data_IF_423985711803
#
_entry.id   IF_423985711803
#
_cell.length_a   1.000
_cell.length_b   1.000
_cell.length_c   1.000
_cell.angle_alpha   90.00
_cell.angle_beta   90.00
_cell.angle_gamma   90.00
#
_symmetry.space_group_name_H-M   'P 1'
#
loop_
_entity.id
_entity.type
_entity.pdbx_description
1 polymer ?
#
# COMPACT_ATOMS: atom_id res chain seq x y z
N UNK A 1 -6.61 7.72 1.55
CA UNK A 1 -7.22 6.41 2.66
C UNK A 1 -6.58 6.20 4.04
N UNK A 2 -7.88 6.73 5.22
CA UNK A 2 -7.90 6.98 6.31
C UNK A 2 -8.21 5.52 7.15
N UNK A 3 -7.71 4.34 6.81
CA UNK A 3 -8.52 3.48 7.62
C UNK A 3 -7.08 2.90 8.28
N UNK A 4 -7.56 3.23 9.90
CA UNK A 4 -6.90 2.47 11.02
C UNK A 4 -6.07 1.13 10.51
N UNK A 5 -6.61 0.26 9.94
CA UNK A 5 -6.21 -1.40 10.67
C UNK A 5 -5.32 -1.56 8.86
N UNK A 6 -5.27 -0.53 8.06
CA UNK A 6 -4.57 -0.68 7.08
C UNK A 6 -3.16 -0.07 7.14
N UNK A 7 -2.55 -1.20 6.71
CA UNK A 7 -0.91 -1.35 6.61
C UNK A 7 -0.10 -0.91 5.14
N UNK A 8 -0.78 -1.30 4.21
CA UNK A 8 -0.10 -1.27 3.04
C UNK A 8 -1.02 -0.81 2.02
N UNK A 9 0.09 -0.74 0.91
CA UNK A 9 -0.84 0.45 -0.27
C UNK A 9 -0.22 -0.35 -1.31
N UNK A 10 -0.84 -0.98 -2.56
CA UNK A 10 0.09 -1.16 -3.38
C UNK A 10 -1.07 0.07 -4.56
N UNK A 11 -0.24 0.51 -5.66
CA UNK A 11 -0.78 1.20 -6.85
C UNK A 11 -0.19 1.06 -8.09
N UNK A 12 -0.75 1.27 -9.01
CA UNK A 12 -0.51 0.86 -10.54
C UNK A 12 -0.94 2.30 -11.42
N UNK A 13 -1.08 2.71 -12.37
CA UNK A 13 -1.50 3.87 -13.08
C UNK A 13 -1.33 3.20 -14.28
N UNK A 14 -2.39 3.66 -15.50
CA UNK A 14 -1.87 3.02 -17.03
C UNK A 14 -2.91 3.10 -17.46
N UNK A 15 -2.17 3.65 -18.81
CA UNK A 15 -3.69 4.52 -19.96
C UNK A 15 -4.84 3.04 -20.47
N UNK A 16 -5.95 3.84 -20.32
CA UNK A 16 -6.88 3.40 -20.65
C UNK A 16 -7.17 2.70 -22.61
N UNK A 17 -7.52 2.03 -23.07
CA UNK A 17 -8.13 2.01 -24.39
C UNK A 17 -8.32 3.23 -25.15
N UNK A 18 -8.60 3.54 -26.29
CA UNK A 18 -8.58 4.85 -26.92
C UNK A 18 -8.07 5.65 -26.80
N UNK A 19 -7.32 6.33 -26.11
CA UNK A 19 -6.05 6.98 -26.14
C UNK A 19 -6.73 8.52 -25.09
N UNK A 20 -6.49 9.00 -24.30
CA UNK A 20 -6.76 10.58 -23.69
C UNK A 20 -7.37 9.93 -22.21
N UNK A 21 -7.76 9.20 -21.34
CA UNK A 21 -7.83 8.78 -20.04
C UNK A 21 -6.89 7.85 -19.63
N UNK A 22 -6.09 8.70 -18.23
CA UNK A 22 -5.30 7.89 -17.01
C UNK A 22 -5.79 7.37 -16.11
N UNK A 23 -5.97 5.62 -16.24
CA UNK A 23 -6.46 5.31 -15.03
C UNK A 23 -5.44 5.04 -13.50
N UNK A 24 -5.93 5.76 -12.51
CA UNK A 24 -4.75 5.13 -11.29
C UNK A 24 -6.27 4.04 -10.48
N UNK A 25 -5.67 3.11 -10.17
CA UNK A 25 -5.92 1.75 -9.30
C UNK A 25 -5.19 1.92 -7.75
N UNK A 26 -5.83 1.82 -6.71
CA UNK A 26 -5.13 1.39 -5.77
C UNK A 26 -5.24 0.81 -5.01
N UNK A 27 -4.67 -0.21 -4.28
CA UNK A 27 -5.19 -1.66 -3.39
C UNK A 27 -4.48 -1.41 -2.21
N UNK A 28 -5.56 -1.80 -0.92
CA UNK A 28 -5.11 -1.59 0.64
C UNK A 28 -5.02 -2.83 1.26
N UNK A 29 -4.20 -2.89 2.36
CA UNK A 29 -3.96 -4.34 2.49
C UNK A 29 -3.48 -3.85 4.31
N UNK A 30 -4.46 -4.27 5.42
CA UNK A 30 -6.06 -5.49 5.05
C UNK A 30 -6.80 -4.49 4.36
N UNK A 31 -7.47 -4.77 3.30
CA UNK A 31 -8.55 -3.98 2.61
C UNK A 31 -10.21 -4.59 3.31
N UNK A 32 -10.24 -4.66 4.31
CA UNK A 32 -11.82 -5.29 4.78
C UNK A 32 -12.24 -3.96 5.51
N UNK A 33 -12.71 -3.39 4.96
CA UNK A 33 -13.71 -2.30 5.00
C UNK A 33 -15.17 -2.30 4.95
N UNK A 34 -15.51 -2.20 6.48
CA UNK A 34 -17.40 -2.36 6.61
C UNK A 34 -17.98 -0.71 6.75
N UNK A 35 -18.71 -0.71 5.64
CA UNK A 35 -19.35 1.12 5.61
C UNK A 35 -19.63 1.63 6.29
N UNK A 36 -20.31 1.28 7.50
CA UNK A 36 -20.94 1.76 8.84
C UNK A 36 -20.02 1.89 9.84
N UNK A 37 -18.52 1.10 9.85
CA UNK A 37 -17.59 1.33 10.59
C UNK A 37 -17.34 2.93 11.02
N UNK A 38 -16.52 3.51 12.00
CA UNK A 38 -15.77 4.40 11.54
C UNK A 38 -13.94 3.72 11.20
N UNK A 39 -13.53 4.82 9.79
CA UNK A 39 -12.12 4.61 9.91
C UNK A 39 -11.21 4.28 10.71
N UNK A 40 -11.31 4.79 12.09
CA UNK A 40 -9.95 5.12 13.30
C UNK A 40 -10.91 5.25 14.41
N UNK A 41 -10.73 4.72 15.66
CA UNK A 41 -11.54 4.86 16.61
C UNK A 41 -10.61 6.55 17.45
N UNK A 42 -11.55 7.58 17.74
CA UNK A 42 -11.72 8.33 17.92
C UNK A 42 -10.97 9.14 19.68
N UNK A 43 -9.46 9.71 19.48
CA UNK A 43 -8.48 9.78 20.45
C UNK A 43 -7.81 10.63 20.03
N UNK A 44 -6.84 10.75 21.14
CA UNK A 44 -5.55 11.44 21.42
C UNK A 44 -4.53 10.61 20.46
N UNK A 45 -4.09 10.89 18.98
CA UNK A 45 -2.91 10.04 18.29
C UNK A 45 -2.01 9.12 18.91
N UNK A 46 -1.81 8.20 18.32
CA UNK A 46 -0.92 6.89 18.97
C UNK A 46 -0.83 6.43 20.30
N UNK A 47 -2.35 6.47 21.09
CA UNK A 47 -2.34 6.38 22.69
C UNK A 47 -2.95 4.56 22.47
N UNK A 48 -3.06 3.91 21.75
CA UNK A 48 -3.52 2.66 21.22
C UNK A 48 -2.91 1.81 19.93
N UNK A 49 -1.50 2.45 19.55
CA UNK A 49 -0.94 1.57 18.96
C UNK A 49 -0.85 -0.04 19.63
N UNK A 50 -0.21 -0.72 18.30
CA UNK A 50 0.04 -2.09 18.69
C UNK A 50 1.37 -2.21 19.14
N UNK A 51 1.39 -3.56 20.21
CA UNK A 51 2.89 -3.35 20.96
C UNK A 51 4.08 -3.44 19.63
N UNK A 52 4.91 -3.10 19.61
CA UNK A 52 6.23 -3.10 18.70
C UNK A 52 6.44 -1.86 17.76
N UNK A 53 5.31 -1.02 17.80
CA UNK A 53 4.97 0.34 16.81
C UNK A 53 5.54 1.78 17.94
N UNK A 54 6.20 2.51 17.16
CA UNK A 54 6.43 3.64 17.51
C UNK A 54 5.47 4.56 17.01
N UNK A 55 5.10 5.89 17.56
CA UNK A 55 4.59 7.04 16.86
C UNK A 55 5.22 7.68 16.44
N UNK A 56 4.93 7.91 15.02
CA UNK A 56 5.70 8.89 14.09
C UNK A 56 4.50 9.61 13.46
N UNK A 57 5.04 10.65 13.48
CA UNK A 57 4.32 12.17 12.84
C UNK A 57 2.06 12.01 12.77
N UNK A 58 1.79 11.03 14.04
CA UNK A 58 0.29 10.92 14.58
C UNK A 58 0.07 9.72 13.84
N UNK A 59 0.97 8.62 14.01
CA UNK A 59 0.65 7.41 12.84
C UNK A 59 1.28 6.12 13.58
N UNK A 60 0.98 5.11 13.82
CA UNK A 60 1.75 4.14 14.22
C UNK A 60 2.52 3.37 13.35
N UNK A 61 4.08 3.25 13.33
CA UNK A 61 5.23 2.69 12.46
C UNK A 61 5.81 1.43 13.28
N UNK A 62 6.25 0.62 12.55
CA UNK A 62 6.74 -0.76 12.78
C UNK A 62 8.24 -0.34 13.56
N UNK A 63 8.32 -0.28 14.98
CA UNK A 63 9.99 0.41 15.26
C UNK A 63 11.44 -0.73 14.46
N UNK A 64 10.84 -1.46 13.82
CA UNK A 64 11.82 -2.24 13.31
C UNK A 64 12.31 -2.09 11.95
N UNK A 65 11.19 -1.17 11.03
CA UNK A 65 11.72 -0.65 9.86
C UNK A 65 12.51 1.23 10.20
N UNK A 66 13.55 0.38 10.12
CA UNK A 66 14.69 1.57 10.05
C UNK A 66 14.45 1.79 8.63
N UNK A 67 13.76 2.54 7.48
CA UNK A 67 14.16 3.55 6.17
C UNK A 67 14.72 4.06 6.62
N UNK A 68 16.16 3.67 5.99
CA UNK A 68 17.61 4.43 5.66
C UNK A 68 16.35 5.78 4.85
N UNK A 69 16.23 6.59 5.41
CA UNK A 69 16.42 7.68 4.86
C UNK A 69 17.35 8.76 3.94
N UNK A 70 17.72 8.16 2.79
CA UNK A 70 18.50 8.72 2.11
C UNK A 70 18.50 10.28 0.97
N UNK A 71 18.61 11.15 2.00
CA UNK A 71 18.62 12.08 1.11
C UNK A 71 19.26 12.81 -0.04
N UNK A 72 18.64 12.97 -1.27
CA UNK A 72 18.63 13.79 -2.37
C UNK A 72 19.93 12.60 -3.23
N UNK A 73 19.79 12.46 -4.47
CA UNK A 73 20.34 12.53 -5.45
C UNK A 73 21.43 11.54 -5.85
N UNK A 74 20.92 10.51 -6.76
CA UNK A 74 21.20 10.19 -8.06
C UNK A 74 21.17 9.25 -8.87
N UNK A 75 20.66 8.90 -10.05
CA UNK A 75 20.17 7.87 -10.74
C UNK A 75 21.28 7.23 -11.51
N UNK A 76 21.18 6.17 -10.58
CA UNK A 76 21.90 4.80 -11.10
C UNK A 76 21.34 3.09 -11.33
N UNK A 77 20.96 3.14 -12.19
CA UNK A 77 20.01 1.74 -12.31
C UNK A 77 21.15 0.98 -12.24
N UNK A 78 20.77 -0.28 -11.34
CA UNK A 78 21.65 -1.82 -11.45
C UNK A 78 20.48 -2.72 -10.38
N UNK A 79 20.08 -3.64 -11.68
CA UNK A 79 19.26 -4.51 -11.31
C UNK A 79 19.98 -6.10 -10.78
N UNK A 80 19.43 -6.64 -9.68
CA UNK A 80 19.94 -7.71 -8.95
C UNK A 80 18.63 -8.23 -8.33
N UNK A 81 18.54 -9.41 -8.11
CA UNK A 81 16.87 -9.93 -7.84
C UNK A 81 17.29 -10.74 -6.35
N UNK A 82 15.83 -10.68 -5.79
CA UNK A 82 14.83 -11.86 -5.41
C UNK A 82 15.57 -12.63 -4.01
N UNK A 83 15.66 -12.62 -3.23
CA UNK A 83 15.48 -13.19 -2.38
C UNK A 83 13.98 -13.56 -1.91
N UNK A 84 14.18 -15.32 -2.18
CA UNK A 84 12.74 -15.75 -1.78
C UNK A 84 11.90 -16.17 -0.17
N UNK A 85 10.92 -15.56 -0.82
CA UNK A 85 10.16 -16.14 0.48
C UNK A 85 8.75 -16.82 -0.06
N UNK A 86 9.28 -18.05 -0.42
CA UNK A 86 7.89 -19.21 -0.54
C UNK A 86 6.51 -18.86 0.14
N UNK A 87 4.96 -19.43 -0.33
CA UNK A 87 4.64 -19.66 0.43
C UNK A 87 3.45 -18.58 1.02
N UNK A 88 2.42 -17.87 -0.20
CA UNK A 88 0.90 -18.58 -0.31
C UNK A 88 0.84 -18.00 -1.71
N UNK A 89 -0.42 -19.30 -2.31
CA UNK A 89 -1.09 -19.66 -3.43
C UNK A 89 -1.10 -18.70 -4.05
N UNK A 90 -0.63 -18.77 -5.48
CA UNK A 90 -0.72 -18.26 -6.41
C UNK A 90 -2.47 -17.39 -7.49
N UNK A 91 -3.21 -17.62 -6.37
CA UNK A 91 -4.25 -16.68 -6.81
C UNK A 91 -5.03 -15.56 -6.47
N UNK A 92 -4.22 -14.91 -5.87
CA UNK A 92 -5.05 -13.81 -4.94
C UNK A 92 -4.70 -12.04 -5.45
N UNK A 93 -4.13 -12.43 -6.05
CA UNK A 93 -3.47 -10.56 -6.89
C UNK A 93 -3.64 -10.71 -8.24
N UNK A 94 -4.00 -11.79 -8.71
CA UNK A 94 -4.62 -12.02 -10.13
C UNK A 94 -5.42 -11.21 -10.89
N UNK A 95 -6.05 -10.25 -10.26
CA UNK A 95 -7.26 -9.38 -11.10
C UNK A 95 -7.23 -7.94 -10.08
N UNK A 96 -6.66 -7.05 -9.13
CA UNK A 96 -6.01 -5.71 -9.79
C UNK A 96 -5.52 -5.49 -11.58
N UNK A 97 -5.09 -7.22 -11.67
CA UNK A 97 -3.75 -7.03 -12.45
C UNK A 97 -5.29 -7.31 -13.99
N UNK A 98 -5.74 -7.42 -14.48
CA UNK A 98 -6.78 -7.30 -15.09
C UNK A 98 -8.20 -6.17 -15.47
N UNK A 99 -8.08 -5.67 -14.38
CA UNK A 99 -8.92 -4.38 -13.83
C UNK A 99 -9.23 -2.81 -13.62
N UNK A 100 -7.64 -2.77 -14.09
CA UNK A 100 -7.10 -1.82 -15.07
C UNK A 100 -6.91 -2.42 -16.34
N UNK A 101 -8.17 -3.87 -16.96
CA UNK A 101 -8.37 -4.36 -17.94
C UNK A 101 -8.32 -3.45 -19.48
N UNK A 102 -7.60 -2.58 -19.53
CA UNK A 102 -7.71 -1.54 -20.41
C UNK A 102 -9.24 -0.58 -20.22
N UNK A 103 -9.69 -1.31 -19.09
CA UNK A 103 -10.47 -0.54 -18.16
C UNK A 103 -10.45 1.26 -18.31
N UNK A 104 -11.89 0.67 -19.25
CA UNK A 104 -12.33 0.10 -19.39
C UNK A 104 -12.97 -0.08 -20.92
N UNK A 105 -12.62 -1.57 -21.76
CA UNK A 105 -13.12 -1.73 -22.86
C UNK A 105 -14.15 -1.36 -23.17
#
# INVERSE_FOLDING_TARGET
>A
MVWWQTTEVGCTIEACQGGGIWCTVCVYKPGEFEPQDRPYEKGQSCTKCPSGFACYRNQCENSSTTVATTSSATITSTLSATSSATIASPLQILPSLTLILRCFV
#
